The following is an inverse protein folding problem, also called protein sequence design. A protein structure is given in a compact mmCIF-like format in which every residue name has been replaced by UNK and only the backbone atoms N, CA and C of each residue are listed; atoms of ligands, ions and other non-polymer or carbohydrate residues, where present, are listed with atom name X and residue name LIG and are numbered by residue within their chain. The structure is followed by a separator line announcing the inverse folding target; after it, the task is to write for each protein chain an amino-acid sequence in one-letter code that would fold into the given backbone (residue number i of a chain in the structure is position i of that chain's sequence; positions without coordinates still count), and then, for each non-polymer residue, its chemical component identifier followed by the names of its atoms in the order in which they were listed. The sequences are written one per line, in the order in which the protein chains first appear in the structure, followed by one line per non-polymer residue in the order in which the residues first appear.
data_IF_977033431491
#
_entry.id   IF_977033431491
#
_cell.length_a   1.000
_cell.length_b   1.000
_cell.length_c   1.000
_cell.angle_alpha   90.00
_cell.angle_beta   90.00
_cell.angle_gamma   90.00
#
_symmetry.space_group_name_H-M   'P 1'
#
loop_
_entity.id
_entity.type
_entity.pdbx_description
1 polymer ?
#
# COMPACT_ATOMS: atom_id res chain seq x y z
N UNK A 1 2.68 15.79 12.19
CA UNK A 1 1.98 15.19 11.99
C UNK A 1 2.86 14.06 10.79
N UNK A 2 3.28 12.91 10.87
CA UNK A 2 4.12 11.70 10.27
C UNK A 2 3.27 11.80 8.95
N UNK A 3 3.64 10.87 7.70
CA UNK A 3 3.51 10.60 6.69
C UNK A 3 2.52 9.42 6.76
N UNK A 4 3.29 8.59 7.86
CA UNK A 4 2.44 7.28 8.15
C UNK A 4 1.04 7.94 9.12
N UNK A 5 1.07 8.37 9.73
CA UNK A 5 0.00 8.82 10.42
C UNK A 5 -1.23 9.44 9.44
N UNK A 6 -0.66 9.74 8.76
CA UNK A 6 -2.13 10.16 7.70
C UNK A 6 -2.48 9.44 6.84
N UNK A 7 -1.82 8.38 6.30
CA UNK A 7 -1.92 7.00 5.45
C UNK A 7 -3.09 6.17 6.63
N UNK A 8 -2.61 5.83 7.86
CA UNK A 8 -3.62 5.21 9.26
C UNK A 8 -4.73 6.36 9.10
N UNK A 9 -5.06 7.51 9.42
CA UNK A 9 -6.12 7.89 9.33
C UNK A 9 -7.10 8.27 8.15
N UNK A 10 -6.29 8.16 6.94
CA UNK A 10 -7.44 7.97 6.08
C UNK A 10 -7.85 6.70 5.71
N UNK A 11 -6.85 5.75 5.66
CA UNK A 11 -7.45 4.61 6.27
C UNK A 11 -8.47 3.95 6.56
N UNK A 12 -8.25 4.22 8.21
CA UNK A 12 -9.59 4.19 9.13
C UNK A 12 -11.09 5.06 8.73
N UNK A 13 -10.49 5.97 7.93
CA UNK A 13 -12.06 6.34 7.57
C UNK A 13 -12.31 5.83 6.19
N UNK A 14 -11.79 5.62 5.60
CA UNK A 14 -11.96 4.66 4.13
C UNK A 14 -12.79 3.63 4.74
N UNK A 15 -12.20 2.92 6.10
CA UNK A 15 -12.31 1.20 6.32
C UNK A 15 -14.11 1.45 6.79
N UNK A 16 -14.23 2.59 7.76
CA UNK A 16 -15.81 2.78 8.42
C UNK A 16 -16.66 3.10 7.72
N UNK A 17 -16.73 4.20 6.42
CA UNK A 17 -17.81 4.75 5.86
C UNK A 17 -17.95 4.80 4.74
N UNK A 18 -18.78 4.85 3.75
CA UNK A 18 -19.19 4.75 2.35
C UNK A 18 -18.32 5.58 1.38
N UNK A 19 -17.69 7.01 1.92
CA UNK A 19 -16.42 7.70 1.34
C UNK A 19 -16.43 8.44 2.64
N UNK A 20 -14.78 8.39 2.39
CA UNK A 20 -13.60 9.36 3.23
C UNK A 20 -13.45 9.94 2.09
N UNK A 21 -13.13 11.60 2.97
CA UNK A 21 -12.49 12.64 2.52
C UNK A 21 -11.56 13.18 3.22
N UNK A 22 -10.38 13.08 2.08
CA UNK A 22 -9.19 13.73 2.83
C UNK A 22 -9.07 15.19 2.00
N UNK A 23 -8.71 16.43 3.29
CA UNK A 23 -9.03 17.42 2.97
C UNK A 23 -8.00 18.59 4.01
N UNK A 24 -7.91 19.83 3.35
CA UNK A 24 -6.71 20.82 4.18
C UNK A 24 -7.69 21.75 5.11
N UNK A 25 -6.81 22.15 5.89
CA UNK A 25 -7.33 22.83 7.24
C UNK A 25 -7.83 24.43 6.74
N UNK A 26 -7.09 24.60 6.19
CA UNK A 26 -7.77 25.98 4.65
C UNK A 26 -8.93 25.62 4.45
N UNK A 27 -9.33 24.42 3.65
CA UNK A 27 -10.53 24.30 2.86
C UNK A 27 -11.81 24.01 4.05
N UNK A 28 -11.73 23.29 5.26
CA UNK A 28 -12.62 22.96 5.73
C UNK A 28 -12.47 24.38 6.98
N UNK A 29 -14.07 24.52 7.03
CA UNK A 29 -14.06 25.89 7.89
C UNK A 29 -14.78 25.59 9.35
N UNK A 30 -15.14 24.30 9.51
CA UNK A 30 -15.64 23.62 10.43
C UNK A 30 -15.17 22.62 11.45
N UNK A 31 -15.64 22.06 12.14
CA UNK A 31 -15.23 20.49 12.62
C UNK A 31 -15.34 19.97 11.86
N UNK A 32 -14.22 18.53 11.84
CA UNK A 32 -14.49 17.71 10.65
C UNK A 32 -14.99 16.68 11.43
N UNK A 33 -15.67 16.19 10.47
CA UNK A 33 -16.75 14.80 10.95
C UNK A 33 -15.66 13.52 10.73
N UNK A 34 -16.24 12.58 11.35
CA UNK A 34 -15.36 11.24 11.25
C UNK A 34 -15.03 10.37 10.12
N UNK A 35 -15.53 11.01 8.80
CA UNK A 35 -14.93 10.56 8.05
C UNK A 35 -14.07 11.77 6.76
N UNK A 36 -13.89 12.54 7.80
CA UNK A 36 -13.10 13.77 7.26
C UNK A 36 -12.11 13.67 7.76
N UNK A 37 -10.31 13.41 7.16
CA UNK A 37 -9.18 13.77 7.10
C UNK A 37 -8.65 14.95 6.74
N UNK A 38 -8.07 15.58 7.69
CA UNK A 38 -8.02 17.04 7.82
C UNK A 38 -6.62 17.00 8.03
N UNK A 39 -5.63 17.47 6.52
CA UNK A 39 -4.04 17.72 6.72
C UNK A 39 -4.26 19.00 6.74
N UNK A 40 -2.20 19.31 7.32
CA UNK A 40 -2.16 20.70 7.09
C UNK A 40 -1.98 21.05 5.60
N UNK A 41 -1.38 20.26 4.53
CA UNK A 41 -1.76 21.08 3.24
C UNK A 41 -2.24 19.27 2.24
N UNK A 42 -3.17 19.24 1.08
CA UNK A 42 -3.17 17.96 0.78
C UNK A 42 -2.00 17.83 -0.48
N UNK A 43 -1.60 18.75 -0.74
CA UNK A 43 -0.51 18.37 -1.75
C UNK A 43 0.90 18.13 -1.14
N UNK A 44 1.36 17.96 0.51
CA UNK A 44 2.09 17.20 1.30
C UNK A 44 2.13 15.82 0.94
N UNK A 45 0.81 15.48 0.31
CA UNK A 45 0.59 13.68 0.22
C UNK A 45 0.92 13.46 -1.07
N UNK A 46 2.34 12.44 -1.32
CA UNK A 46 2.72 12.10 -2.29
C UNK A 46 2.18 11.14 -3.28
N UNK A 47 2.77 10.96 -3.97
CA UNK A 47 1.69 9.96 -5.17
C UNK A 47 2.30 8.45 -4.49
N UNK A 48 3.32 8.05 -4.00
CA UNK A 48 3.13 6.90 -3.68
C UNK A 48 2.24 6.70 -2.54
N UNK A 49 1.52 7.39 -1.70
CA UNK A 49 0.56 7.04 -0.79
C UNK A 49 -0.87 7.47 -0.71
N UNK A 50 -1.28 7.97 -2.31
CA UNK A 50 -2.17 7.99 -3.08
C UNK A 50 -2.12 6.76 -3.71
N UNK A 51 -1.53 6.46 -4.11
CA UNK A 51 -1.37 5.05 -4.87
C UNK A 51 -1.40 4.19 -4.25
N UNK A 52 -1.04 3.87 -2.48
CA UNK A 52 -1.67 2.74 -2.10
C UNK A 52 -2.87 2.73 -1.09
N UNK A 53 -3.31 4.04 -1.36
CA UNK A 53 -4.62 4.60 -0.67
C UNK A 53 -5.88 3.76 -1.62
N UNK A 54 -5.37 4.32 -3.06
CA UNK A 54 -6.15 3.89 -3.97
C UNK A 54 -6.38 2.13 -4.48
N UNK A 55 -5.20 1.77 -4.50
CA UNK A 55 -5.33 0.28 -4.52
C UNK A 55 -6.07 -0.24 -3.88
N UNK A 56 -6.31 -0.22 -2.48
CA UNK A 56 -6.86 -0.84 -1.18
C UNK A 56 -8.06 0.08 -1.22
N UNK A 57 -8.36 1.23 -1.10
CA UNK A 57 -9.82 1.83 -0.99
C UNK A 57 -10.17 3.21 -2.04
N UNK A 58 -10.84 1.94 -3.07
CA UNK A 58 -11.29 3.03 -4.05
C UNK A 58 -12.52 4.16 -3.48
N UNK A 59 -12.90 4.22 -2.60
CA UNK A 59 -13.68 5.21 -1.64
C UNK A 59 -13.10 6.29 -0.86
N UNK A 60 -11.89 6.77 -1.20
CA UNK A 60 -11.51 7.65 -1.19
C UNK A 60 -11.32 9.04 -2.01
N UNK A 61 -11.93 10.32 -1.19
CA UNK A 61 -12.37 11.57 -1.87
C UNK A 61 -11.53 12.74 -1.71
N UNK A 62 -11.09 13.63 -2.65
CA UNK A 62 -10.25 15.02 -2.01
C UNK A 62 -11.58 16.00 -2.15
N UNK A 63 -11.54 16.82 -0.81
CA UNK A 63 -12.70 18.06 -1.11
C UNK A 63 -11.31 19.00 -0.26
N UNK A 64 -11.87 19.87 -2.36
CA UNK A 64 -10.56 21.15 -2.32
C UNK A 64 -11.76 21.94 -2.84
N UNK A 65 -12.73 23.19 -2.24
CA UNK A 65 -13.39 24.22 -3.02
C UNK A 65 -12.05 24.94 -3.79
N UNK A 66 -12.61 25.19 -4.63
CA UNK A 66 -11.85 26.27 -5.81
C UNK A 66 -11.34 27.33 -5.02
N UNK A 67 -10.46 27.88 -5.44
CA UNK A 67 -9.60 29.02 -4.96
C UNK A 67 -9.22 29.08 -3.60
N UNK A 68 -9.14 27.82 -3.17
CA UNK A 68 -8.80 28.11 -1.77
C UNK A 68 -7.14 28.03 -1.70
N UNK A 69 -6.19 27.55 -3.01
CA UNK A 69 -5.01 27.31 -2.94
C UNK A 69 -4.69 28.92 -3.25
N UNK A 70 -5.50 29.51 -3.98
CA UNK A 70 -4.84 30.96 -4.75
C UNK A 70 -4.48 31.93 -3.49
N UNK A 71 -5.17 32.21 -2.23
CA UNK A 71 -5.36 32.62 -1.38
C UNK A 71 -4.51 31.51 -0.11
N UNK A 72 -3.68 30.92 -0.53
CA UNK A 72 -3.18 29.88 0.72
C UNK A 72 -1.71 30.43 0.81
N UNK A 73 -0.49 30.55 1.70
CA UNK A 73 0.83 30.53 1.69
C UNK A 73 1.74 29.52 0.54
N UNK A 74 0.56 28.21 0.49
CA UNK A 74 1.67 27.59 -0.40
C UNK A 74 0.62 27.13 -1.90
N UNK A 75 0.64 28.10 -2.80
CA UNK A 75 -0.12 28.32 -3.78
C UNK A 75 0.21 27.64 -4.91
N UNK A 76 1.61 26.47 -4.71
CA UNK A 76 0.74 25.18 -5.70
C UNK A 76 0.72 23.87 -5.39
N UNK A 77 -0.22 24.59 -4.14
CA UNK A 77 -0.78 23.43 -3.60
C UNK A 77 -1.40 22.20 -4.58
N UNK A 78 -2.27 22.92 -5.04
CA UNK A 78 -3.33 22.41 -6.07
C UNK A 78 -2.56 21.90 -7.19
N UNK A 79 -1.53 22.08 -7.98
CA UNK A 79 -0.96 21.45 -8.88
C UNK A 79 -0.13 20.56 -8.94
N UNK A 80 0.65 20.69 -7.36
CA UNK A 80 1.02 19.52 -7.02
C UNK A 80 -0.07 18.08 -6.42
N UNK A 81 -0.83 18.47 -6.28
CA UNK A 81 -1.92 17.62 -5.56
C UNK A 81 -2.49 16.98 -7.18
N UNK A 82 -2.61 17.91 -8.07
CA UNK A 82 -2.85 17.10 -9.28
C UNK A 82 -1.95 15.94 -9.85
N UNK A 83 -0.87 16.35 -9.97
CA UNK A 83 0.47 15.64 -10.60
C UNK A 83 0.46 14.37 -9.55
N UNK A 84 0.27 14.60 -8.36
CA UNK A 84 0.26 12.89 -7.79
C UNK A 84 -0.70 12.47 -7.59
N UNK A 85 -2.25 12.89 -7.56
CA UNK A 85 -3.23 12.09 -8.26
C UNK A 85 -3.14 11.58 -9.28
N UNK A 86 -2.84 12.09 -10.63
CA UNK A 86 -2.76 11.80 -11.74
C UNK A 86 -1.84 10.37 -11.71
N UNK A 87 -0.29 10.39 -11.39
CA UNK A 87 0.49 9.18 -10.84
C UNK A 87 -0.08 8.61 -10.34
N UNK A 88 -0.72 8.58 -9.30
CA UNK A 88 -1.13 7.53 -8.29
C UNK A 88 -2.56 6.68 -9.07
N UNK A 89 -3.65 7.70 -9.97
CA UNK A 89 -4.46 6.81 -10.65
C UNK A 89 -3.96 6.13 -12.30
N UNK A 90 -2.94 6.96 -12.84
CA UNK A 90 -2.35 5.93 -13.67
C UNK A 90 -1.66 4.52 -13.20
N UNK A 91 -0.70 4.25 -11.56
CA UNK A 91 -0.25 3.45 -11.24
C UNK A 91 -1.67 2.21 -10.54
N UNK A 92 -2.67 2.95 -10.24
CA UNK A 92 -3.62 2.12 -9.87
C UNK A 92 -4.59 1.68 -10.64
N UNK A 93 -4.99 2.52 -11.40
CA UNK A 93 -6.60 2.16 -12.15
C UNK A 93 -7.55 2.39 -11.95
N UNK A 94 -7.10 3.57 -10.86
CA UNK A 94 -8.47 4.05 -9.69
C UNK A 94 -8.67 5.40 -10.16
N UNK A 95 -9.65 5.85 -10.26
CA UNK A 95 -10.03 7.22 -10.22
C UNK A 95 -10.09 7.55 -8.84
N UNK A 96 -9.73 8.79 -8.45
CA UNK A 96 -10.41 9.30 -7.41
C UNK A 96 -11.21 10.18 -7.15
N UNK A 97 -11.61 10.63 -6.77
CA UNK A 97 -13.41 11.57 -6.35
C UNK A 97 -12.51 13.06 -6.07
N UNK A 98 -13.19 13.81 -6.64
CA UNK A 98 -12.90 15.28 -6.02
C UNK A 98 -13.80 16.01 -6.44
N UNK A 99 -14.39 16.29 -4.76
CA UNK A 99 -15.68 17.00 -4.23
C UNK A 99 -14.96 18.61 -4.05
N UNK A 100 -16.21 19.56 -5.10
CA UNK A 100 -15.72 21.39 -4.02
C UNK A 100 -17.01 21.39 -3.57
N UNK A 101 -18.14 21.09 -3.62
CA UNK A 101 -19.30 22.13 -2.71
C UNK A 101 -18.93 20.94 -1.31
N UNK A 102 -18.85 22.05 -0.38
CA UNK A 102 -19.47 21.29 1.02
C UNK A 102 -20.91 21.10 0.82
N UNK A 103 -21.96 21.06 0.31
CA UNK A 103 -22.80 20.02 0.55
C UNK A 103 -22.96 18.55 -0.07
N UNK A 104 -21.79 18.20 -1.15
CA UNK A 104 -21.94 16.86 -1.50
C UNK A 104 -21.42 16.37 -0.34
N UNK A 105 -20.96 16.88 0.62
CA UNK A 105 -19.75 15.72 1.45
C UNK A 105 -20.87 15.24 2.36
N UNK A 106 -21.01 13.67 2.18
CA UNK A 106 -21.67 13.15 2.86
C UNK A 106 -21.17 12.42 4.00
N UNK A 107 -21.61 12.00 4.96
CA UNK A 107 -21.20 11.32 6.59
C UNK A 107 -22.19 9.86 6.48
N UNK A 108 -21.77 8.84 6.06
CA UNK A 108 -22.70 7.61 5.88
C UNK A 108 -21.70 6.49 6.58
N UNK A 109 -21.66 5.92 7.45
CA UNK A 109 -21.24 4.59 7.80
C UNK A 109 -21.69 3.37 6.80
N UNK A 110 -20.37 2.22 6.55
CA UNK A 110 -20.31 0.90 5.99
C UNK A 110 -21.63 0.44 7.16
N UNK A 111 -22.57 0.16 6.19
CA UNK A 111 -23.98 -0.94 6.89
C UNK A 111 -23.18 -1.90 7.92
N UNK A 112 -22.28 -3.27 7.50
CA UNK A 112 -21.18 -3.69 8.11
C UNK A 112 -20.64 -3.26 9.22
N UNK A 113 -20.19 -2.12 9.26
CA UNK A 113 -19.43 -1.52 10.55
C UNK A 113 -20.49 -0.95 11.33
N UNK A 114 -21.97 -0.22 11.12
CA UNK A 114 -23.05 0.02 11.51
C UNK A 114 -23.52 -0.84 12.63
N UNK A 115 -23.42 -2.35 11.98
CA UNK A 115 -24.04 -3.82 12.27
C UNK A 115 -23.36 -4.23 13.53
N UNK A 116 -21.39 -3.58 13.27
CA UNK A 116 -20.57 -4.27 14.13
C UNK A 116 -20.79 -3.51 16.04
N UNK A 117 -20.58 -2.13 15.45
CA UNK A 117 -21.16 -1.11 16.12
C UNK A 117 -22.48 -1.74 17.46
N UNK A 118 -23.13 -1.56 16.73
CA UNK A 118 -24.52 -1.89 17.20
C UNK A 118 -24.59 -3.08 18.22
N UNK A 119 -23.65 -4.50 17.68
CA UNK A 119 -23.43 -5.76 18.07
C UNK A 119 -22.65 -5.14 19.51
N UNK A 120 -21.52 -4.48 19.51
CA UNK A 120 -20.76 -4.54 20.59
C UNK A 120 -21.24 -3.66 21.87
N UNK A 121 -22.45 -2.76 21.38
CA UNK A 121 -22.75 -1.80 21.92
C UNK A 121 -24.08 -2.93 22.62
N UNK A 122 -25.02 -3.58 22.31
CA UNK A 122 -25.61 -4.85 23.22
C UNK A 122 -24.58 -6.15 23.88
N UNK A 123 -23.37 -6.26 23.52
CA UNK A 123 -22.48 -7.36 23.88
C UNK A 123 -22.14 -6.54 25.15
N UNK A 124 -21.81 -5.08 25.32
CA UNK A 124 -21.05 -4.53 26.58
C UNK A 124 -22.14 -4.10 27.67
N UNK A 125 -23.49 -4.02 26.65
CA UNK A 125 -24.86 -3.90 27.91
C UNK A 125 -25.32 -5.75 29.16
N UNK A 126 -25.28 -6.66 27.98
CA UNK A 126 -25.44 -7.54 28.64
C UNK A 126 -24.41 -8.96 29.32
N UNK A 127 -23.20 -8.15 28.91
CA UNK A 127 -21.59 -8.68 29.70
C UNK A 127 -21.69 -10.01 28.61
N UNK A 128 -22.34 -10.05 27.29
CA UNK A 128 -21.66 -11.38 26.42
C UNK A 128 -20.82 -10.63 25.50
N UNK A 129 -19.85 -12.03 25.12
CA UNK A 129 -18.45 -11.03 24.74
C UNK A 129 -19.20 -11.40 22.88
N UNK A 130 -18.87 -10.26 22.01
CA UNK A 130 -18.99 -10.42 20.54
C UNK A 130 -18.72 -12.18 19.94
N UNK A 131 -17.97 -12.29 20.63
CA UNK A 131 -17.14 -13.38 19.88
C UNK A 131 -18.47 -14.70 19.94
N UNK A 132 -19.10 -15.01 21.01
CA UNK A 132 -20.29 -15.59 21.36
C UNK A 132 -21.47 -15.61 20.07
N UNK A 133 -21.98 -14.72 19.82
CA UNK A 133 -22.66 -14.29 19.32
C UNK A 133 -23.61 -14.55 17.72
N UNK A 134 -21.88 -14.55 16.82
CA UNK A 134 -21.78 -15.32 15.88
C UNK A 134 -20.45 -15.12 14.58
N UNK A 135 -20.40 -16.38 14.49
CA UNK A 135 -19.01 -16.52 13.91
C UNK A 135 -18.72 -15.63 12.37
N UNK A 136 -19.65 -15.16 11.88
CA UNK A 136 -19.78 -14.14 10.55
C UNK A 136 -19.28 -13.15 10.72
N UNK A 137 -19.78 -12.35 12.43
CA UNK A 137 -18.89 -10.91 12.71
C UNK A 137 -17.47 -11.37 12.64
N UNK A 138 -16.67 -12.33 13.21
CA UNK A 138 -15.42 -12.43 13.79
C UNK A 138 -14.85 -12.27 12.36
N UNK A 139 -15.34 -12.42 10.77
CA UNK A 139 -14.46 -11.91 10.13
C UNK A 139 -14.12 -10.53 9.38
N UNK A 140 -15.02 -9.60 10.30
CA UNK A 140 -15.26 -8.47 10.37
C UNK A 140 -13.52 -7.78 11.07
N UNK A 141 -12.68 -7.76 10.39
CA UNK A 141 -11.56 -6.84 10.83
C UNK A 141 -11.72 -5.64 11.53
N UNK A 142 -11.77 -5.40 12.90
CA UNK A 142 -11.71 -3.66 12.85
C UNK A 142 -10.99 -3.32 12.63
N UNK A 143 -11.02 -2.08 12.18
CA UNK A 143 -10.32 -1.16 11.90
C UNK A 143 -8.30 -1.31 12.65
N UNK A 144 -8.49 -1.14 13.52
CA UNK A 144 -7.14 -1.29 14.11
C UNK A 144 -6.32 -2.62 13.70
N UNK A 145 -7.55 -3.69 13.63
CA UNK A 145 -6.75 -5.39 13.44
C UNK A 145 -5.96 -4.88 12.21
N UNK A 146 -6.87 -4.27 11.20
CA UNK A 146 -6.46 -3.87 9.11
C UNK A 146 -4.95 -3.18 9.71
N UNK A 147 -4.65 -1.63 10.19
CA UNK A 147 -3.75 -1.52 10.92
C UNK A 147 -2.88 -1.94 11.25
N UNK A 148 -2.45 -2.98 12.28
CA UNK A 148 -1.53 -3.52 12.79
C UNK A 148 -1.22 -4.54 11.96
N UNK A 149 -2.13 -5.43 11.14
CA UNK A 149 -1.89 -6.30 10.07
C UNK A 149 -0.84 -5.69 9.21
N UNK A 150 -0.87 -4.39 8.82
CA UNK A 150 -0.28 -3.64 7.51
C UNK A 150 0.85 -3.24 8.36
N UNK A 151 0.85 -2.82 9.29
CA UNK A 151 2.07 -2.58 9.63
C UNK A 151 2.98 -3.67 10.00
N UNK A 152 2.45 -4.71 10.55
CA UNK A 152 2.94 -5.58 10.57
C UNK A 152 3.68 -6.45 9.31
N UNK A 153 3.17 -6.25 8.19
CA UNK A 153 3.89 -7.04 6.85
C UNK A 153 4.30 -5.77 6.46
N UNK A 154 4.81 -4.55 6.50
CA UNK A 154 5.58 -3.37 6.04
C UNK A 154 7.36 -4.22 7.15
N UNK A 155 6.87 -4.25 8.54
CA UNK A 155 7.98 -5.10 9.41
C UNK A 155 8.53 -5.89 9.02
N UNK A 156 8.01 -6.89 8.45
CA UNK A 156 8.36 -8.11 8.06
C UNK A 156 9.17 -8.11 6.30
N UNK A 157 8.15 -7.03 5.82
CA UNK A 157 9.07 -6.92 4.75
C UNK A 157 10.61 -6.03 4.87
N UNK A 158 10.49 -5.32 5.78
CA UNK A 158 11.85 -4.98 6.08
C UNK A 158 12.92 -5.41 6.59
N UNK A 159 12.42 -6.45 7.25
CA UNK A 159 13.08 -7.28 7.71
C UNK A 159 13.54 -8.33 6.65
N UNK A 160 13.18 -8.57 5.45
CA UNK A 160 12.91 -9.30 4.70
C UNK A 160 14.34 -8.82 3.81
N UNK A 161 13.99 -7.37 3.34
CA UNK A 161 14.96 -6.70 2.95
C UNK A 161 16.13 -6.32 3.31
N UNK A 162 16.08 -6.14 4.93
CA UNK A 162 17.52 -6.01 5.51
C UNK A 162 18.31 -7.59 5.47
N UNK A 163 17.96 -8.49 5.45
CA UNK A 163 18.48 -9.52 5.31
C UNK A 163 19.00 -10.17 3.98
N UNK A 164 17.99 -9.39 2.66
CA UNK A 164 18.75 -9.92 1.36
C UNK A 164 19.56 -8.69 0.57
N UNK A 165 19.21 -7.68 1.48
CA UNK A 165 20.22 -6.51 0.60
C UNK A 165 20.22 -4.90 1.18
N UNK A 166 19.74 -5.10 2.67
CA UNK A 166 19.99 -4.24 3.52
C UNK A 166 21.33 -3.41 3.88
N UNK A 167 22.41 -3.78 3.21
CA UNK A 167 23.92 -3.20 3.48
C UNK A 167 24.68 -3.31 2.17
N UNK A 168 25.23 -2.02 2.14
CA UNK A 168 26.01 -2.06 1.06
C UNK A 168 27.45 -2.83 1.66
N UNK A 169 28.19 -2.75 -0.05
CA UNK A 169 29.53 -3.36 0.06
C UNK A 169 30.58 -2.66 1.27
N UNK A 170 30.31 -1.15 1.50
CA UNK A 170 30.94 -0.42 2.12
C UNK A 170 30.37 -0.49 4.05
N UNK A 171 29.11 -1.77 4.34
CA UNK A 171 28.47 -1.60 5.34
C UNK A 171 27.93 -0.96 5.79
N UNK A 172 27.64 0.16 5.08
CA UNK A 172 26.48 1.60 5.16
C UNK A 172 24.84 0.85 5.25
N UNK A 173 24.15 1.14 6.19
CA UNK A 173 23.01 0.18 6.15
C UNK A 173 21.99 1.26 5.22
N UNK A 174 21.28 0.54 4.11
CA UNK A 174 20.67 1.08 3.27
C UNK A 174 19.20 1.59 4.23
N UNK A 175 18.78 2.53 3.46
CA UNK A 175 17.05 3.31 4.24
C UNK A 175 15.91 3.00 3.25
N UNK A 176 15.07 2.50 3.81
CA UNK A 176 13.77 2.80 3.27
C UNK A 176 12.71 3.89 3.25
N UNK A 177 12.52 4.91 2.71
CA UNK A 177 11.40 6.23 2.99
C UNK A 177 10.21 5.84 3.12
N UNK A 178 9.18 5.77 3.80
CA UNK A 178 8.06 5.38 4.10
C UNK A 178 6.80 5.48 2.93
N UNK A 179 7.46 6.16 1.86
CA UNK A 179 6.65 6.18 0.77
C UNK A 179 7.14 4.82 -0.08
N UNK A 180 8.75 4.75 -0.42
CA UNK A 180 8.97 3.27 -0.70
C UNK A 180 8.08 1.98 0.10
N UNK A 181 8.27 2.12 1.82
CA UNK A 181 7.55 1.08 2.35
C UNK A 181 6.06 0.72 1.92
N UNK A 182 5.53 1.93 1.37
CA UNK A 182 3.87 1.79 1.46
C UNK A 182 3.52 0.85 -0.26
N UNK A 183 4.49 1.70 -1.36
CA UNK A 183 4.36 0.69 -2.46
C UNK A 183 4.92 -0.58 -2.11
N UNK A 184 5.86 -0.91 -1.82
CA UNK A 184 6.51 -2.31 -1.81
C UNK A 184 5.36 -3.18 -1.14
N UNK A 185 4.92 -2.86 0.20
CA UNK A 185 3.60 -3.39 0.56
C UNK A 185 2.64 -3.41 -0.14
N UNK A 186 2.30 -2.35 -0.90
CA UNK A 186 1.28 -2.78 -2.21
C UNK A 186 1.12 -3.75 -3.08
N UNK A 187 2.38 -3.27 -3.58
CA UNK A 187 2.95 -4.36 -4.83
C UNK A 187 3.03 -5.55 -4.22
N UNK A 188 3.39 -6.21 -3.11
CA UNK A 188 3.09 -7.66 -2.11
C UNK A 188 1.81 -7.74 -2.70
N UNK A 189 1.05 -7.10 -2.52
CA UNK A 189 -1.04 -7.15 -2.30
C UNK A 189 -1.28 -7.57 -3.72
N UNK A 190 -0.82 -6.78 -4.44
CA UNK A 190 -1.08 -6.17 -5.89
C UNK A 190 -0.20 -6.05 -7.11
N UNK A 191 0.46 -7.42 -7.09
CA UNK A 191 1.95 -7.85 -7.81
C UNK A 191 1.50 -7.07 -9.66
N UNK A 192 0.34 -7.10 -9.81
CA UNK A 192 -0.34 -6.59 -11.19
C UNK A 192 -0.30 -5.14 -11.55
N UNK A 193 -0.27 -4.28 -10.33
CA UNK A 193 -0.24 -3.21 -10.79
C UNK A 193 1.23 -2.55 -10.95
N UNK A 194 2.30 -3.48 -10.59
CA UNK A 194 3.95 -3.23 -10.80
C UNK A 194 3.88 -2.75 -12.18
N UNK A 195 3.17 -3.56 -13.53
CA UNK A 195 3.00 -3.12 -14.99
C UNK A 195 2.86 -1.53 -15.69
N UNK A 196 1.84 -1.00 -14.54
CA UNK A 196 1.00 0.15 -14.79
C UNK A 196 2.12 1.28 -14.43
N UNK A 197 2.72 0.90 -12.86
CA UNK A 197 3.66 1.86 -12.71
C UNK A 197 4.98 1.88 -12.89
N UNK A 198 5.28 3.23 -13.81
CA UNK A 198 6.66 3.88 -14.00
C UNK A 198 7.48 4.15 -13.13
N UNK A 199 9.02 3.86 -12.76
CA UNK A 199 9.69 4.15 -12.13
C UNK A 199 11.61 4.33 -12.74
N UNK A 200 11.82 5.55 -12.20
CA UNK A 200 13.23 6.00 -12.95
C UNK A 200 14.33 5.60 -12.79
N UNK A 201 15.11 4.40 -12.64
CA UNK A 201 16.06 4.44 -12.39
C UNK A 201 17.40 4.61 -12.97
N UNK A 202 18.79 4.56 -12.42
CA UNK A 202 19.59 4.95 -12.72
C UNK A 202 20.51 3.79 -13.69
N UNK A 203 20.77 3.90 -14.64
CA UNK A 203 21.71 3.00 -15.96
C UNK A 203 23.06 3.13 -15.81
N UNK A 204 24.25 2.78 -16.00
CA UNK A 204 25.63 2.42 -15.67
C UNK A 204 25.98 2.35 -17.12
N UNK A 205 26.28 3.39 -18.15
CA UNK A 205 27.40 3.04 -19.50
C UNK A 205 28.80 2.49 -18.50
N UNK A 206 29.08 1.54 -18.42
CA UNK A 206 30.39 0.89 -17.71
C UNK A 206 31.80 1.60 -18.72
N UNK A 207 31.46 1.65 -19.69
CA UNK A 207 32.92 2.17 -20.73
C UNK A 207 33.35 3.52 -20.24
N UNK A 208 32.21 4.71 -19.61
CA UNK A 208 32.52 5.46 -19.24
C UNK A 208 32.97 5.58 -17.55
N UNK A 209 32.67 5.01 -17.11
CA UNK A 209 32.45 4.54 -15.17
C UNK A 209 33.70 4.60 -14.75
N UNK A 210 34.44 5.82 -14.16
CA UNK A 210 35.79 5.26 -13.68
C UNK A 210 35.61 4.78 -12.29
N UNK A 211 34.91 4.07 -11.62
CA UNK A 211 34.50 3.70 -10.38
C UNK A 211 34.70 5.27 -9.25
N UNK A 212 34.94 6.22 -9.26
CA UNK A 212 35.16 7.07 -8.67
C UNK A 212 34.32 7.32 -7.46
N UNK A 213 33.34 6.23 -7.37
CA UNK A 213 31.89 6.22 -5.96
C UNK A 213 31.15 7.63 -5.61
N UNK A 214 31.52 8.68 -6.48
CA UNK A 214 30.82 9.85 -6.23
C UNK A 214 29.18 9.65 -5.90
N UNK A 215 28.45 8.83 -6.74
CA UNK A 215 26.92 8.17 -7.15
C UNK A 215 26.68 7.18 -5.59
N UNK A 216 27.79 6.24 -5.33
CA UNK A 216 27.07 5.91 -3.76
C UNK A 216 27.23 6.41 -2.32
N UNK A 217 28.08 8.14 -2.66
CA UNK A 217 28.51 9.02 -1.33
C UNK A 217 26.92 9.95 -1.72
N UNK A 218 26.54 10.32 -3.09
CA UNK A 218 25.25 11.35 -2.81
C UNK A 218 24.38 10.74 -2.25
N UNK A 219 24.27 9.39 -2.99
CA UNK A 219 23.18 8.70 -2.58
C UNK A 219 21.89 8.75 -1.45
N UNK A 220 20.95 9.21 -0.39
CA UNK A 220 20.34 9.40 0.06
C UNK A 220 19.54 8.11 1.29
N UNK A 221 19.57 7.25 0.19
CA UNK A 221 18.94 6.07 0.73
C UNK A 221 20.27 4.55 0.48
N UNK A 222 21.59 4.77 -0.10
CA UNK A 222 22.33 3.90 -0.42
C UNK A 222 22.17 2.86 -1.19
N UNK A 223 20.78 3.39 -2.27
CA UNK A 223 20.98 2.77 -3.21
C UNK A 223 21.76 2.33 -4.22
N UNK A 224 22.63 2.89 -4.27
CA UNK A 224 23.71 2.79 -5.20
C UNK A 224 24.87 2.16 -4.37
N UNK A 225 25.75 1.21 -5.25
CA UNK A 225 26.68 0.94 -4.57
C UNK A 225 28.19 0.57 -5.66
N UNK A 226 29.22 -0.26 -4.98
CA UNK A 226 30.46 -0.56 -6.35
C UNK A 226 30.19 -1.69 -6.07
N UNK A 227 30.57 -2.77 -6.45
CA UNK A 227 30.62 -4.23 -6.25
C UNK A 227 31.94 -4.78 -7.00
N UNK A 228 32.49 -5.60 -6.42
CA UNK A 228 33.50 -6.35 -7.18
C UNK A 228 34.43 -5.38 -7.45
N UNK A 229 35.07 -4.91 -8.79
CA UNK A 229 35.88 -4.40 -8.86
C UNK A 229 36.03 -3.05 -9.22
N UNK A 230 35.05 -2.39 -8.30
CA UNK A 230 34.65 -1.00 -8.52
C UNK A 230 33.26 -1.17 -9.16
N UNK A 231 32.83 -2.35 -9.74
CA UNK A 231 30.96 -2.15 -10.62
C UNK A 231 30.26 -1.59 -10.49
N UNK A 232 29.50 -0.07 -10.79
CA UNK A 232 28.29 0.25 -10.56
C UNK A 232 27.37 -0.75 -10.33
N UNK A 233 26.33 -0.64 -8.79
CA UNK A 233 25.68 -1.63 -8.67
C UNK A 233 24.27 -0.80 -7.92
N UNK A 234 23.16 -1.32 -8.75
CA UNK A 234 21.87 -0.35 -7.83
C UNK A 234 21.60 -1.45 -7.31
N UNK A 235 20.57 -0.90 -5.74
CA UNK A 235 19.11 -1.96 -5.79
C UNK A 235 17.98 -1.15 -5.69
N UNK A 236 17.55 -1.13 -7.12
CA UNK A 236 16.29 -0.87 -6.89
C UNK A 236 15.17 -0.74 -5.83
N UNK A 237 14.93 -1.47 -5.39
CA UNK A 237 14.11 -1.46 -3.66
C UNK A 237 14.27 -0.29 -2.78
N UNK A 238 15.43 0.27 -2.61
CA UNK A 238 15.83 1.23 -2.09
C UNK A 238 15.92 2.56 -2.91
N UNK A 239 15.96 2.86 -4.37
CA UNK A 239 15.93 3.61 -5.39
C UNK A 239 14.70 4.44 -5.76
N UNK A 240 15.20 6.20 -5.36
CA UNK A 240 13.91 7.12 -5.37
C UNK A 240 13.62 7.66 -6.54
N UNK A 241 14.70 6.87 -7.99
CA UNK A 241 14.58 7.62 -8.84
C UNK A 241 14.82 9.59 -9.07
N UNK A 242 15.68 9.87 -8.44
CA UNK A 242 15.92 11.05 -7.68
C UNK A 242 17.08 11.78 -8.16
N UNK A 243 17.80 11.00 -9.20
CA UNK A 243 18.62 11.58 -10.25
C UNK A 243 19.45 11.94 -9.69
N UNK A 244 20.15 12.12 -8.50
CA UNK A 244 21.07 12.70 -7.70
C UNK A 244 22.51 11.97 -8.30
N UNK A 245 22.18 11.47 -8.37
CA UNK A 245 23.60 9.86 -8.90
C UNK A 245 24.43 10.34 -10.15
N UNK A 246 23.29 10.78 -10.99
CA UNK A 246 23.27 11.73 -12.61
C UNK A 246 24.04 12.49 -12.53
N UNK A 247 23.58 13.24 -11.73
CA UNK A 247 23.57 15.40 -11.77
C UNK A 247 24.87 15.66 -10.86
N UNK A 248 25.85 14.35 -10.56
CA UNK A 248 27.11 13.93 -9.55
C UNK A 248 28.30 13.61 -10.30
N UNK A 249 28.02 12.66 -11.64
CA UNK A 249 28.53 12.04 -12.43
C UNK A 249 29.32 12.89 -13.57
N UNK A 250 30.72 13.14 -12.86
CA UNK A 250 31.36 13.43 -13.73
C UNK A 250 31.05 13.35 -15.51
N UNK A 251 31.89 12.40 -15.82
CA UNK A 251 32.10 11.58 -16.57
C UNK A 251 30.25 10.97 -17.26
N UNK A 252 29.34 11.83 -16.92
CA UNK A 252 28.12 11.15 -17.58
C UNK A 252 27.95 9.96 -17.70
N UNK A 253 28.37 8.99 -17.03
CA UNK A 253 28.13 7.51 -17.04
C UNK A 253 27.09 7.42 -16.77
N UNK A 254 25.95 7.71 -15.69
CA UNK A 254 25.11 7.62 -15.57
C UNK A 254 23.97 8.64 -16.28
N UNK A 255 22.40 7.41 -16.64
CA UNK A 255 21.07 8.38 -17.13
C UNK A 255 20.52 7.52 -16.33
N UNK A 256 19.39 8.45 -16.23
CA UNK A 256 17.76 7.80 -15.95
C UNK A 256 17.26 7.14 -16.74
N UNK A 257 16.83 6.09 -16.67
CA UNK A 257 16.06 5.10 -17.56
C UNK A 257 14.84 4.94 -16.73
N UNK A 258 12.99 4.79 -17.59
CA UNK A 258 12.28 4.62 -17.16
C UNK A 258 12.00 2.92 -17.36
N UNK A 259 11.81 2.32 -16.25
CA UNK A 259 11.07 0.97 -16.15
C UNK A 259 9.92 0.53 -15.88
N UNK A 260 9.14 -0.58 -15.98
CA UNK A 260 7.81 -0.85 -15.04
C UNK A 260 8.45 -1.18 -13.50
N UNK A 261 7.66 -1.16 -12.52
CA UNK A 261 7.82 -1.61 -11.08
C UNK A 261 8.26 -3.31 -10.77
N UNK A 262 8.01 -3.81 -11.82
CA UNK A 262 8.17 -5.74 -11.26
C UNK A 262 9.43 -6.00 -10.55
N UNK A 263 10.52 -4.96 -11.05
CA UNK A 263 11.56 -4.97 -10.06
C UNK A 263 11.62 -4.67 -8.48
N UNK A 264 10.30 -3.88 -8.30
CA UNK A 264 10.27 -3.65 -7.16
C UNK A 264 9.05 -4.75 -6.43
N UNK A 265 8.93 -5.70 -6.86
CA UNK A 265 7.69 -6.79 -5.94
C UNK A 265 8.52 -7.58 -5.21
N UNK A 266 9.01 -7.58 -4.09
CA UNK A 266 9.62 -8.52 -3.15
C UNK A 266 8.83 -9.41 -2.75
N UNK A 267 9.56 -10.98 -3.44
CA UNK A 267 9.44 -12.33 -3.73
C UNK A 267 9.80 -13.12 -1.71
N UNK A 268 9.33 -13.33 -1.08
CA UNK A 268 9.68 -13.82 -0.27
C UNK A 268 9.77 -15.53 0.14
N UNK A 269 11.27 -16.12 -0.12
CA UNK A 269 10.77 -17.43 -0.99
C UNK A 269 10.72 -17.97 0.12
N UNK A 270 10.26 -17.95 1.41
CA UNK A 270 9.58 -19.16 2.27
C UNK A 270 7.97 -18.40 2.50
N UNK A 271 7.71 -17.35 2.43
CA UNK A 271 6.11 -16.86 2.01
C UNK A 271 5.92 -17.26 0.88
N UNK A 272 6.53 -17.92 -0.37
CA UNK A 272 6.08 -18.86 -1.41
C UNK A 272 6.02 -19.81 -1.19
N UNK A 273 7.21 -20.65 -0.43
CA UNK A 273 6.70 -21.91 -0.35
C UNK A 273 5.81 -22.06 0.65
N UNK A 274 5.55 -21.36 1.69
CA UNK A 274 4.10 -22.09 2.91
C UNK A 274 2.85 -21.51 2.40
N UNK A 275 3.29 -20.75 0.77
CA UNK A 275 1.42 -20.20 0.45
C UNK A 275 1.82 -21.52 -0.21
N UNK A 276 2.20 -21.87 -1.40
CA UNK A 276 2.64 -23.22 -2.09
C UNK A 276 2.17 -24.39 -1.33
N UNK A 277 2.44 -24.65 0.00
CA UNK A 277 2.36 -25.77 0.74
C UNK A 277 1.06 -25.74 1.35
N UNK A 278 0.29 -24.58 1.78
CA UNK A 278 -1.06 -24.21 1.72
C UNK A 278 -2.44 -24.54 0.69
N UNK A 279 -2.00 -24.26 -0.18
CA UNK A 279 -2.45 -24.47 -1.15
C UNK A 279 -2.57 -25.63 -1.92
N UNK A 280 -1.52 -26.23 -1.31
CA UNK A 280 -1.84 -27.64 -2.14
C UNK A 280 -2.27 -28.72 -0.81
N UNK A 281 -1.99 -28.49 0.51
CA UNK A 281 -2.82 -29.32 1.55
C UNK A 281 -4.32 -28.57 1.27
N UNK A 282 -4.65 -27.33 0.81
CA UNK A 282 -6.67 -26.93 0.59
C UNK A 282 -6.59 -27.73 -0.83
N UNK A 283 -6.40 -28.19 -1.52
CA UNK A 283 -6.80 -28.84 -2.81
C UNK A 283 -6.83 -30.22 -2.56
N UNK A 284 -5.73 -30.79 -1.33
CA UNK A 284 -5.79 -32.10 -0.79
C UNK A 284 -6.79 -32.59 -0.03
N UNK A 285 -7.70 -31.26 0.84
CA UNK A 285 -8.72 -31.22 1.53
C UNK A 285 -10.12 -31.37 0.89
N UNK A 286 -9.81 -30.26 -0.03
CA UNK A 286 -11.18 -30.40 -0.74
C UNK A 286 -11.68 -32.08 -1.78
N UNK A 287 -10.05 -32.43 -2.47
CA UNK A 287 -10.40 -33.98 -2.47
C UNK A 287 -10.76 -34.93 -1.90
N UNK A 288 -10.24 -34.86 -0.70
CA UNK A 288 -10.90 -35.95 0.05
C UNK A 288 -12.40 -35.30 0.39
N UNK A 289 -12.87 -34.12 0.53
CA UNK A 289 -14.39 -33.61 0.56
C UNK A 289 -15.07 -34.21 -0.02
N UNK A 290 -14.72 -34.25 -1.37
CA UNK A 290 -15.55 -34.43 -2.99
C UNK A 290 -15.33 -36.13 -2.76
N UNK A 291 -14.42 -36.73 -2.63
CA UNK A 291 -14.57 -38.36 -2.46
C UNK A 291 -15.32 -38.99 -1.26
N UNK A 292 -15.53 -37.87 0.43
CA UNK A 292 -16.11 -38.43 1.25
C UNK A 292 -17.55 -38.45 0.70
N UNK A 293 -18.21 -36.67 0.28
CA UNK A 293 -19.35 -36.52 -0.59
C UNK A 293 -20.06 -37.67 -1.53
N UNK A 294 -19.14 -38.16 -2.39
CA UNK A 294 -19.51 -38.66 -3.45
C UNK A 294 -19.61 -40.63 -2.96
N UNK A 295 -19.04 -40.93 -1.57
CA UNK A 295 -19.14 -41.86 -1.00
C UNK A 295 -20.26 -41.98 -0.05
N UNK A 296 -20.99 -40.61 0.57
CA UNK A 296 -22.24 -40.50 1.24
C UNK A 296 -23.46 -40.78 0.35
N UNK A 297 -23.20 -40.16 -1.30
CA UNK A 297 -24.28 -40.28 -1.71
C UNK A 297 -24.50 -41.96 -2.35
N UNK A 298 -23.32 -42.33 -2.61
CA UNK A 298 -23.58 -43.68 -3.12
C UNK A 298 -24.45 -44.63 -1.88
N UNK A 299 -24.30 -43.87 -0.84
CA UNK A 299 -24.46 -44.66 0.13
C UNK A 299 -26.01 -44.77 0.74
N UNK A 300 -26.53 -43.40 0.21
CA UNK A 300 -27.91 -42.70 0.35
C UNK A 300 -29.08 -43.58 -1.01
N UNK A 301 -28.33 -43.75 -2.28
CA UNK A 301 -28.66 -44.22 -3.00
C UNK A 301 -28.49 -45.53 -2.72
N UNK A 302 -27.55 -46.37 -2.44
CA UNK A 302 -28.57 -48.00 -1.71
C UNK A 302 -29.52 -47.96 -0.55
N UNK A 303 -29.37 -47.26 0.25
CA UNK A 303 -30.44 -46.78 1.41
C UNK A 303 -31.90 -46.81 0.30
N UNK A 304 -32.31 -45.85 -0.48
CA UNK A 304 -33.01 -45.51 -0.82
C UNK A 304 -33.84 -47.03 -1.81
N UNK A 305 -32.92 -47.62 -2.44
CA UNK A 305 -32.93 -49.08 -3.14
C UNK A 305 -33.80 -49.99 -2.31
N UNK A 306 -32.73 -49.80 -1.21
CA UNK A 306 -33.66 -51.11 -0.41
C UNK A 306 -34.74 -50.75 0.50
N UNK A 307 -35.60 -49.27 1.01
CA UNK A 307 -36.09 -49.13 1.60
C UNK A 307 -37.67 -49.57 0.09
N UNK A 308 -37.62 -49.48 -1.56
CA UNK A 308 -38.44 -50.16 -2.25
C UNK A 308 -39.17 -51.32 -2.56
#
# INVERSE_FOLDING_TARGET
MCIRDRYDDIVSAATSHETAYVTCTRALKRVPRENEVVVACVGDITAETWFSVLADYPNVSVYLPLGVCDKCRNTGGEDILGEAIAKAEEWSGTGMGLEVDPKSLKCHKLREYERKEYMEKIARTTGLTVTKLNPATAALASVTQKLKAHRHQITQLERTLNTMCGTTTTKRRRSLTHGRQLVLSTLQNHPELAQNMQVSTPECDFDKCTSCGECVNVCPTFACDLVGSGRFALESTYCLGCGACVKVCSEHALKLVEHDASNLVVVDPEAEEKAAQKAKAHEEAEKVKAEAKAKLDKMLDQVEKLAD
#
